data_IF_628749104739
#
_entry.id   IF_628749104739
#
_cell.length_a   1.000
_cell.length_b   1.000
_cell.length_c   1.000
_cell.angle_alpha   90.00
_cell.angle_beta   90.00
_cell.angle_gamma   90.00
#
_symmetry.space_group_name_H-M   'P 1'
#
loop_
_entity.id
_entity.type
_entity.pdbx_description
1 polymer ?
#
# COMPACT_ATOMS: atom_id res chain seq x y z
N UNK A 1 1.42 -14.52 1.00
CA UNK A 1 0.70 -12.71 1.34
C UNK A 1 0.48 -11.98 0.10
N UNK A 2 -0.81 -11.53 0.39
CA UNK A 2 -1.58 -11.13 -0.58
C UNK A 2 -1.12 -9.28 -0.72
N UNK A 3 -0.63 -9.13 -1.84
CA UNK A 3 -0.74 -6.83 -2.16
C UNK A 3 -1.56 -6.03 -2.69
N UNK A 4 -1.97 -5.69 -2.51
CA UNK A 4 -3.03 -4.72 -2.39
C UNK A 4 -3.28 -3.37 -2.83
N UNK A 5 -2.99 -2.50 -4.01
CA UNK A 5 -2.56 -1.43 -4.21
C UNK A 5 -3.78 -0.60 -4.98
N UNK A 6 -4.05 0.66 -3.66
CA UNK A 6 -5.00 1.39 -4.61
C UNK A 6 -4.18 2.39 -5.79
N UNK A 7 -4.63 2.66 -6.40
CA UNK A 7 -4.69 3.19 -7.53
C UNK A 7 -4.91 4.73 -7.88
N UNK A 8 -4.61 5.89 -7.72
CA UNK A 8 -5.05 7.24 -7.63
C UNK A 8 -5.46 7.43 -9.26
N UNK A 9 -5.13 7.16 -10.36
CA UNK A 9 -5.39 7.35 -11.50
C UNK A 9 -4.76 8.76 -11.73
N UNK A 10 -3.45 8.90 -11.31
CA UNK A 10 -3.21 10.00 -11.43
C UNK A 10 -1.87 9.97 -12.58
N UNK A 11 -1.61 8.54 -13.02
CA UNK A 11 0.09 8.30 -14.19
C UNK A 11 -0.62 7.96 -15.19
N UNK A 12 0.26 8.10 -16.64
CA UNK A 12 -0.05 7.26 -17.14
C UNK A 12 -0.14 5.54 -17.12
N UNK A 13 -1.38 4.95 -17.35
CA UNK A 13 -1.33 3.55 -17.21
C UNK A 13 -0.91 2.79 -18.37
N UNK A 14 0.24 3.45 -19.24
CA UNK A 14 1.11 2.32 -19.88
C UNK A 14 2.44 2.22 -19.43
N UNK A 15 2.96 3.41 -18.49
CA UNK A 15 4.24 3.50 -17.62
C UNK A 15 3.84 2.99 -16.13
N UNK A 16 2.39 3.30 -15.69
CA UNK A 16 2.13 2.89 -13.94
C UNK A 16 2.87 1.28 -13.86
N UNK A 17 3.71 1.24 -13.06
CA UNK A 17 4.62 -0.09 -12.57
C UNK A 17 3.36 -0.78 -11.58
N UNK A 18 2.32 -0.16 -10.73
CA UNK A 18 1.54 -0.56 -9.61
C UNK A 18 0.76 -1.84 -11.37
N UNK A 19 0.36 -1.21 -12.09
CA UNK A 19 -0.49 -1.52 -13.14
C UNK A 19 0.31 -2.85 -13.96
N UNK A 20 1.17 -2.42 -14.04
CA UNK A 20 2.40 -3.43 -14.89
C UNK A 20 2.40 -5.26 -13.74
N UNK A 21 2.79 -4.73 -12.70
CA UNK A 21 2.76 -6.04 -11.51
C UNK A 21 1.23 -6.96 -11.48
N UNK A 22 0.01 -5.93 -11.56
CA UNK A 22 -1.21 -6.23 -11.66
C UNK A 22 -1.69 -7.08 -13.05
N UNK A 23 -0.62 -6.82 -14.24
CA UNK A 23 -1.33 -7.52 -15.44
C UNK A 23 -0.31 -8.86 -14.89
N UNK A 24 1.10 -9.03 -14.32
CA UNK A 24 1.41 -10.15 -13.84
C UNK A 24 1.04 -10.92 -12.58
N UNK A 25 0.05 -10.46 -12.16
CA UNK A 25 -0.62 -11.03 -10.94
C UNK A 25 0.07 -11.09 -9.67
N UNK A 26 0.55 -9.82 -10.11
CA UNK A 26 1.33 -10.05 -8.25
C UNK A 26 0.61 -8.97 -7.61
N UNK A 27 0.11 -8.02 -7.76
CA UNK A 27 -0.97 -6.96 -6.81
C UNK A 27 -2.43 -7.12 -7.29
N UNK A 28 -3.19 -7.21 -6.44
CA UNK A 28 -4.78 -6.50 -6.71
C UNK A 28 -4.76 -5.25 -6.93
N UNK A 29 -5.33 -4.33 -7.83
CA UNK A 29 -5.76 -2.88 -7.73
C UNK A 29 -6.45 -2.73 -6.84
N UNK A 30 -6.79 -1.63 -6.70
CA UNK A 30 -8.31 -1.20 -6.08
C UNK A 30 -7.87 0.29 -6.47
N UNK A 31 -9.48 0.67 -6.69
CA UNK A 31 -10.00 2.52 -6.57
C UNK A 31 -10.90 3.27 -5.36
N UNK A 32 -10.81 2.40 -4.72
CA UNK A 32 -11.83 2.88 -3.59
C UNK A 32 -11.04 2.47 -2.01
N UNK A 33 -10.78 3.43 -0.78
CA UNK A 33 -10.18 3.05 0.28
C UNK A 33 -10.65 1.66 1.12
N UNK A 34 -12.08 1.53 1.02
CA UNK A 34 -13.11 0.86 0.85
C UNK A 34 -12.84 -0.42 0.28
N UNK A 35 -12.10 -0.81 -0.47
CA UNK A 35 -11.64 -2.25 -0.88
C UNK A 35 -10.18 -2.32 0.12
N UNK A 36 -9.65 -2.05 0.53
CA UNK A 36 -8.43 -1.90 1.30
C UNK A 36 -8.72 -3.19 2.47
N UNK A 37 -7.73 -4.25 2.31
CA UNK A 37 -7.96 -5.29 3.82
C UNK A 37 -7.72 -4.03 4.91
N UNK A 38 -8.45 -4.15 5.74
CA UNK A 38 -8.65 -3.67 6.76
C UNK A 38 -7.65 -4.65 8.01
N UNK A 39 -7.30 -3.97 9.00
CA UNK A 39 -5.69 -4.77 9.67
C UNK A 39 -4.83 -5.14 8.96
N UNK A 40 -4.38 -4.44 7.58
CA UNK A 40 -3.42 -5.06 6.71
C UNK A 40 -2.24 -3.71 7.18
N UNK A 41 -1.10 -4.22 6.44
CA UNK A 41 0.41 -3.08 6.87
C UNK A 41 -0.12 -2.06 5.69
N UNK A 42 -0.07 -1.02 5.94
CA UNK A 42 0.03 -0.11 5.11
C UNK A 42 1.42 0.55 4.70
N UNK A 43 1.86 0.36 3.53
CA UNK A 43 3.42 1.08 3.20
C UNK A 43 3.48 2.66 3.11
N UNK A 44 3.64 3.06 4.73
CA UNK A 44 3.45 4.85 4.45
C UNK A 44 4.89 5.05 4.56
N UNK A 45 5.93 6.12 3.91
CA UNK A 45 6.56 6.78 3.45
C UNK A 45 6.83 7.54 5.22
N UNK A 46 5.87 7.82 5.91
CA UNK A 46 5.84 8.93 6.80
C UNK A 46 5.55 8.33 8.24
N UNK A 47 5.46 6.58 7.90
CA UNK A 47 5.42 6.21 9.46
C UNK A 47 6.41 6.00 10.52
N UNK A 48 6.39 6.10 11.42
CA UNK A 48 7.72 6.48 12.85
C UNK A 48 8.31 5.04 12.64
N UNK A 49 7.43 3.67 12.49
CA UNK A 49 7.90 2.47 12.47
C UNK A 49 8.23 2.09 11.42
N UNK A 50 9.84 1.38 11.03
CA UNK A 50 10.18 0.61 9.85
C UNK A 50 9.30 -0.81 9.80
N UNK A 51 8.63 -1.43 8.81
CA UNK A 51 8.79 -2.56 8.43
C UNK A 51 9.43 -3.73 8.97
N UNK A 52 9.21 -4.63 9.84
CA UNK A 52 10.38 -5.50 9.95
C UNK A 52 9.40 -7.11 10.10
N UNK A 53 10.90 -7.98 10.90
CA UNK A 53 9.93 -9.24 10.92
C UNK A 53 8.81 -9.61 11.57
N UNK A 54 8.63 -8.44 12.93
CA UNK A 54 7.94 -9.06 14.15
C UNK A 54 5.93 -9.02 12.64
N UNK A 55 6.54 -7.95 11.80
CA UNK A 55 5.05 -7.68 10.76
C UNK A 55 4.74 -8.51 9.58
N UNK A 56 5.18 -10.48 9.68
CA UNK A 56 5.24 -11.18 9.30
C UNK A 56 3.66 -11.68 9.22
N UNK A 57 3.21 -12.17 10.49
CA UNK A 57 1.98 -12.78 11.33
C UNK A 57 1.20 -11.59 10.51
N UNK A 58 0.64 -10.32 10.67
CA UNK A 58 -0.15 -9.23 10.20
C UNK A 58 -0.05 -9.63 8.74
N UNK A 59 1.25 -9.51 8.21
CA UNK A 59 1.24 -9.43 6.94
C UNK A 59 0.37 -10.77 5.72
N UNK A 60 0.74 -11.74 6.37
CA UNK A 60 0.47 -13.20 6.24
C UNK A 60 -0.89 -13.10 6.04
N UNK A 61 -1.70 -13.22 7.46
CA UNK A 61 -3.82 -12.79 7.61
C UNK A 61 -4.06 -11.70 6.91
N UNK A 62 -3.35 -10.47 6.78
CA UNK A 62 -4.22 -9.33 6.50
C UNK A 62 -3.62 -8.70 5.14
N UNK A 63 -2.12 -9.05 4.72
CA UNK A 63 -1.83 -8.70 3.36
C UNK A 63 -1.12 -7.24 3.78
N UNK A 64 -0.57 -6.64 2.35
CA UNK A 64 0.17 -5.58 2.68
C UNK A 64 -0.99 -4.68 1.58
N UNK A 65 -0.41 -3.22 2.16
CA UNK A 65 -1.38 -2.25 1.45
C UNK A 65 0.17 -1.22 0.95
N UNK A 66 -0.27 -0.83 -0.44
CA UNK A 66 0.65 0.85 -0.85
C UNK A 66 -0.40 1.00 -1.94
N UNK A 67 -0.04 2.78 -1.92
CA UNK A 67 -0.53 3.73 -2.55
C UNK A 67 0.48 3.61 -3.71
N UNK A 68 -0.32 3.67 -4.86
CA UNK A 68 0.51 4.15 -5.93
C UNK A 68 -0.28 5.55 -6.54
N UNK A 69 -0.06 6.76 -5.86
CA UNK A 69 -0.55 8.26 -6.09
C UNK A 69 0.92 9.06 -6.22
N UNK A 70 0.43 10.20 -6.47
CA UNK A 70 1.55 11.26 -6.32
C UNK A 70 1.59 11.46 -4.67
N UNK A 71 3.33 12.12 -4.57
CA UNK A 71 3.26 12.53 -3.36
C UNK A 71 2.90 13.72 -2.09
N UNK A 72 1.96 14.52 -3.12
CA UNK A 72 0.75 15.44 -2.71
C UNK A 72 -0.61 14.84 -2.03
N UNK A 73 -1.10 13.59 -2.51
CA UNK A 73 -2.13 12.57 -2.16
C UNK A 73 -1.97 11.60 -1.15
N UNK A 74 -0.65 11.28 -1.43
CA UNK A 74 -0.17 10.28 0.09
C UNK A 74 0.15 11.42 1.04
N UNK A 75 0.44 12.33 1.55
CA UNK A 75 0.12 13.56 2.46
C UNK A 75 -1.12 13.44 2.97
N UNK A 76 -2.51 13.82 2.18
CA UNK A 76 -4.00 13.81 1.95
C UNK A 76 -3.92 12.44 3.04
N UNK A 77 -4.02 11.52 2.61
CA UNK A 77 -4.13 9.83 2.91
C UNK A 77 -3.15 9.54 4.20
N UNK A 78 -2.08 10.50 4.63
CA UNK A 78 -2.03 10.01 5.79
C UNK A 78 -2.85 9.94 7.14
N UNK A 79 -4.01 10.18 6.88
CA UNK A 79 -5.08 10.46 7.90
C UNK A 79 -5.77 9.14 8.42
N UNK A 80 -5.40 7.87 7.05
CA UNK A 80 -6.37 6.62 7.26
C UNK A 80 -5.78 5.98 8.07
N UNK A 81 -4.74 6.28 9.41
CA UNK A 81 -3.84 5.83 10.06
C UNK A 81 -5.10 5.02 11.08
N UNK A 82 -6.21 4.94 11.26
CA UNK A 82 -6.97 3.83 12.13
C UNK A 82 -7.44 2.71 11.51
N UNK A 83 -7.87 2.19 10.07
CA UNK A 83 -7.91 1.20 9.62
C UNK A 83 -6.58 0.40 9.20
N UNK A 84 -5.39 0.62 9.27
CA UNK A 84 -4.23 -0.06 8.78
C UNK A 84 -3.38 -0.19 10.10
N UNK A 85 -1.71 -0.90 9.85
CA UNK A 85 -0.85 -1.04 10.81
C UNK A 85 0.43 0.22 9.94
N UNK A 86 0.57 1.25 9.96
CA UNK A 86 1.35 2.09 8.96
C UNK A 86 2.94 1.12 9.38
N UNK A 87 3.79 1.35 7.95
CA UNK A 87 5.11 0.73 8.27
C UNK A 87 5.81 1.69 7.45
N UNK A 88 6.72 2.54 7.64
CA UNK A 88 7.77 2.49 6.69
C UNK A 88 8.75 1.85 5.97
N UNK A 89 9.18 1.68 4.94
CA UNK A 89 10.09 1.11 4.68
C UNK A 89 11.58 1.18 5.20
N UNK A 90 12.32 0.45 5.79
CA UNK A 90 13.32 0.27 6.01
C UNK A 90 14.23 1.07 5.05
N UNK A 91 15.75 1.98 5.62
CA UNK A 91 16.60 2.58 4.66
C UNK A 91 17.40 1.28 3.54
N UNK A 92 16.82 1.41 2.13
CA UNK A 92 17.78 1.33 1.00
C UNK A 92 18.62 1.77 0.39
#
# INVERSE_FOLDING_TARGET
MKIVVYHAKECDPRRCTALRLSRFGKVKIVFRLEELPRGGILLNPFAEKALSKEDAETAEKYGLIAFDCSWKKIQQLANVKNWFRPRSLPYL
#
